data_IF_598000822690
#
_entry.id   IF_598000822690
#
_cell.length_a   1.000
_cell.length_b   1.000
_cell.length_c   1.000
_cell.angle_alpha   90.00
_cell.angle_beta   90.00
_cell.angle_gamma   90.00
#
_symmetry.space_group_name_H-M   'P 1'
#
loop_
_entity.id
_entity.type
_entity.pdbx_description
1 polymer ?
#
# COMPACT_ATOMS: atom_id res chain seq x y z
N UNK A 1 -34.12 2.46 -17.27
CA UNK A 1 -33.62 1.59 -17.14
C UNK A 1 -34.24 0.90 -18.20
N UNK A 2 -33.48 0.28 -19.20
CA UNK A 2 -34.32 -0.01 -19.91
C UNK A 2 -34.30 -1.65 -20.42
N UNK A 3 -35.51 -2.26 -21.32
CA UNK A 3 -35.18 -3.79 -21.06
C UNK A 3 -34.41 -4.39 -21.73
N UNK A 4 -33.67 -3.50 -22.23
CA UNK A 4 -32.08 -4.39 -23.23
C UNK A 4 -30.96 -4.51 -21.80
N UNK A 5 -30.89 -4.10 -21.10
CA UNK A 5 -30.33 -4.15 -19.90
C UNK A 5 -30.45 -5.55 -18.80
N UNK A 6 -31.89 -5.94 -18.98
CA UNK A 6 -32.40 -6.70 -18.20
C UNK A 6 -32.19 -7.89 -19.37
N UNK A 7 -32.53 -7.99 -20.30
CA UNK A 7 -32.50 -9.24 -20.90
C UNK A 7 -31.07 -10.06 -21.22
N UNK A 8 -29.32 -8.84 -21.28
CA UNK A 8 -28.70 -9.19 -21.28
C UNK A 8 -28.36 -9.52 -19.58
N UNK A 9 -28.64 -9.28 -18.63
CA UNK A 9 -27.96 -9.83 -17.32
C UNK A 9 -28.96 -11.24 -17.27
N UNK A 10 -29.89 -11.19 -17.89
CA UNK A 10 -30.75 -13.05 -17.43
C UNK A 10 -29.82 -14.15 -18.78
N UNK A 11 -29.39 -13.48 -19.74
CA UNK A 11 -28.72 -14.33 -20.61
C UNK A 11 -27.52 -15.01 -19.89
N UNK A 12 -26.79 -13.66 -19.02
CA UNK A 12 -25.25 -14.43 -17.97
C UNK A 12 -25.77 -14.85 -16.98
N UNK A 13 -26.92 -14.70 -16.09
CA UNK A 13 -27.35 -15.47 -15.19
C UNK A 13 -27.32 -16.79 -15.77
N UNK A 14 -28.26 -17.14 -16.33
CA UNK A 14 -28.37 -18.32 -16.70
C UNK A 14 -26.84 -19.16 -17.11
N UNK A 15 -25.82 -18.65 -18.18
CA UNK A 15 -24.89 -19.25 -18.62
C UNK A 15 -24.30 -19.19 -16.62
N UNK A 16 -23.69 -18.79 -16.57
CA UNK A 16 -23.47 -18.75 -14.72
C UNK A 16 -24.08 -19.68 -13.72
N UNK A 17 -25.73 -19.82 -13.55
CA UNK A 17 -25.83 -21.36 -12.88
C UNK A 17 -25.80 -22.24 -13.60
N UNK A 18 -25.67 -22.98 -15.32
CA UNK A 18 -24.94 -23.60 -15.84
C UNK A 18 -24.16 -24.16 -15.46
N UNK A 19 -23.23 -23.21 -15.21
CA UNK A 19 -21.65 -23.53 -14.74
C UNK A 19 -21.53 -24.24 -13.38
N UNK A 20 -22.28 -23.36 -12.57
CA UNK A 20 -22.31 -23.83 -10.91
C UNK A 20 -22.95 -25.02 -11.17
N UNK A 21 -23.98 -25.35 -11.95
CA UNK A 21 -24.49 -26.64 -11.97
C UNK A 21 -23.71 -28.02 -11.96
N UNK A 22 -22.58 -27.42 -12.92
CA UNK A 22 -21.69 -28.46 -13.05
C UNK A 22 -20.71 -28.58 -12.16
N UNK A 23 -20.58 -28.06 -11.75
CA UNK A 23 -18.83 -27.70 -10.49
C UNK A 23 -19.38 -28.16 -9.37
N UNK A 24 -20.38 -27.52 -8.95
CA UNK A 24 -21.26 -27.84 -7.45
C UNK A 24 -21.13 -29.22 -6.55
N UNK A 25 -21.59 -30.00 -7.81
CA UNK A 25 -21.94 -31.81 -6.82
C UNK A 25 -19.99 -32.12 -6.75
N UNK A 26 -19.27 -31.78 -7.21
CA UNK A 26 -17.63 -32.16 -7.54
C UNK A 26 -17.28 -31.38 -6.31
N UNK A 27 -17.40 -30.10 -6.20
CA UNK A 27 -17.00 -28.99 -5.28
C UNK A 27 -17.64 -29.53 -3.68
N UNK A 28 -18.78 -30.15 -3.35
CA UNK A 28 -19.57 -30.78 -2.12
C UNK A 28 -18.92 -31.80 -2.05
N UNK A 29 -18.67 -32.75 -3.01
CA UNK A 29 -17.63 -34.09 -2.63
C UNK A 29 -16.78 -33.88 -1.74
N UNK A 30 -15.79 -32.99 -2.73
CA UNK A 30 -14.22 -32.36 -2.37
C UNK A 30 -14.49 -32.19 -0.75
N UNK A 31 -15.51 -31.19 -0.59
CA UNK A 31 -15.56 -30.06 0.89
C UNK A 31 -15.88 -31.52 1.98
N UNK A 32 -16.59 -32.29 1.28
CA UNK A 32 -17.14 -33.44 2.44
C UNK A 32 -16.17 -34.23 2.69
N UNK A 33 -14.80 -34.66 2.20
CA UNK A 33 -13.63 -35.29 2.48
C UNK A 33 -13.00 -34.50 3.05
N UNK A 34 -12.82 -33.05 3.83
CA UNK A 34 -11.99 -32.29 4.29
C UNK A 34 -12.90 -32.01 5.88
N UNK A 35 -12.89 -32.44 6.62
CA UNK A 35 -14.24 -32.07 8.21
C UNK A 35 -15.33 -31.51 7.58
N UNK A 36 -16.22 -30.72 8.15
CA UNK A 36 -17.47 -30.66 8.18
C UNK A 36 -17.71 -28.88 7.32
N UNK A 37 -16.66 -28.92 6.02
CA UNK A 37 -16.68 -27.79 5.75
C UNK A 37 -17.60 -27.22 4.56
N UNK A 38 -18.27 -28.45 3.95
CA UNK A 38 -19.23 -28.49 3.26
C UNK A 38 -20.93 -28.12 3.71
N UNK A 39 -20.84 -28.44 5.59
CA UNK A 39 -22.19 -27.68 6.14
C UNK A 39 -21.79 -26.21 6.77
N UNK A 40 -20.43 -26.22 6.80
CA UNK A 40 -19.96 -24.51 6.92
C UNK A 40 -20.86 -23.89 5.55
N UNK A 41 -19.72 -24.16 4.08
CA UNK A 41 -20.43 -23.70 3.05
C UNK A 41 -22.27 -23.42 3.07
N UNK A 42 -22.76 -24.32 3.34
CA UNK A 42 -24.23 -24.02 3.33
C UNK A 42 -24.84 -23.37 4.03
N UNK A 43 -24.09 -23.25 5.49
CA UNK A 43 -24.49 -22.04 6.56
C UNK A 43 -24.30 -21.24 5.68
N UNK A 44 -22.61 -20.81 5.30
CA UNK A 44 -22.90 -19.20 4.24
C UNK A 44 -23.86 -18.66 3.73
N UNK A 45 -24.29 -19.81 2.38
CA UNK A 45 -25.01 -19.54 1.35
C UNK A 45 -26.49 -19.16 2.13
N UNK A 46 -26.73 -19.87 3.14
CA UNK A 46 -28.10 -19.54 3.83
C UNK A 46 -28.30 -18.05 4.46
N UNK A 47 -27.00 -18.26 5.18
CA UNK A 47 -26.92 -16.73 5.60
C UNK A 47 -26.79 -15.46 4.23
N UNK A 48 -25.93 -15.29 3.08
CA UNK A 48 -26.31 -14.24 2.17
C UNK A 48 -27.78 -14.43 2.13
N UNK A 49 -28.50 -15.55 1.11
CA UNK A 49 -29.94 -15.37 0.63
C UNK A 49 -30.68 -14.70 2.00
N UNK A 50 -30.43 -15.20 2.99
CA UNK A 50 -31.42 -14.28 4.08
C UNK A 50 -30.80 -12.98 4.52
N UNK A 51 -30.00 -12.67 3.58
CA UNK A 51 -29.60 -11.28 3.82
C UNK A 51 -28.93 -10.89 5.31
N UNK A 52 -28.42 -12.04 5.42
CA UNK A 52 -27.87 -11.89 7.55
C UNK A 52 -26.18 -11.95 7.52
N UNK A 53 -25.62 -12.46 6.32
CA UNK A 53 -24.10 -11.61 6.09
C UNK A 53 -23.63 -10.81 5.07
N UNK A 54 -22.70 -10.08 5.67
CA UNK A 54 -22.12 -8.51 4.59
C UNK A 54 -21.67 -8.97 3.78
N UNK A 55 -21.67 -8.56 3.11
CA UNK A 55 -20.87 -8.84 1.53
C UNK A 55 -19.66 -8.35 1.25
N UNK A 56 -19.62 -7.17 2.03
CA UNK A 56 -18.30 -6.11 2.10
C UNK A 56 -17.54 -6.55 3.51
N UNK A 57 -17.86 -7.33 4.02
CA UNK A 57 -17.40 -8.17 5.09
C UNK A 57 -15.84 -8.28 4.70
N UNK A 58 -15.00 -7.91 5.49
CA UNK A 58 -13.36 -7.91 4.98
C UNK A 58 -12.65 -9.01 5.18
N UNK A 59 -13.19 -10.51 5.51
CA UNK A 59 -13.29 -11.67 5.82
C UNK A 59 -13.39 -12.19 4.59
N UNK A 60 -14.04 -12.14 4.02
CA UNK A 60 -14.93 -12.54 2.38
C UNK A 60 -14.16 -12.22 1.62
N UNK A 61 -13.75 -10.57 1.44
CA UNK A 61 -13.18 -10.20 0.64
C UNK A 61 -12.02 -9.99 0.62
N UNK A 62 -10.87 -10.64 2.02
CA UNK A 62 -9.71 -11.15 1.44
C UNK A 62 -9.76 -13.11 1.06
N UNK A 63 -10.78 -13.95 1.43
CA UNK A 63 -10.73 -14.66 0.90
C UNK A 63 -11.05 -14.60 -0.63
N UNK A 64 -11.96 -13.98 -0.99
CA UNK A 64 -12.00 -13.84 -2.63
C UNK A 64 -10.82 -13.35 -3.42
N UNK A 65 -9.60 -12.51 -2.53
CA UNK A 65 -8.49 -12.26 -2.90
C UNK A 65 -7.67 -13.71 -2.96
N UNK A 66 -7.54 -14.74 -1.90
CA UNK A 66 -7.11 -15.78 -2.06
C UNK A 66 -7.15 -16.67 -3.25
N UNK A 67 -8.58 -17.14 -3.37
CA UNK A 67 -9.24 -17.44 -4.28
C UNK A 67 -8.51 -17.47 -5.89
N UNK A 68 -8.88 -15.57 -5.90
CA UNK A 68 -8.48 -14.68 -7.13
C UNK A 68 -6.74 -15.36 -7.25
N UNK A 69 -6.10 -15.26 -6.23
CA UNK A 69 -4.59 -15.51 -6.36
C UNK A 69 -4.51 -16.73 -7.02
N UNK A 70 -5.02 -18.45 -6.66
CA UNK A 70 -5.38 -19.28 -6.93
C UNK A 70 -5.89 -19.98 -9.06
N UNK A 71 -6.56 -18.46 -9.18
CA UNK A 71 -6.95 -18.79 -9.95
C UNK A 71 -6.18 -18.05 -10.95
N UNK A 72 -5.07 -17.25 -11.12
CA UNK A 72 -4.34 -16.77 -11.59
C UNK A 72 -2.79 -17.33 -11.92
N UNK A 73 -2.95 -17.29 -13.79
CA UNK A 73 -1.64 -18.13 -14.14
C UNK A 73 -0.23 -17.31 -13.52
N UNK A 74 -0.23 -15.54 -13.68
CA UNK A 74 0.63 -14.81 -13.05
C UNK A 74 0.31 -13.77 -11.90
N UNK A 75 0.68 -14.11 -10.95
CA UNK A 75 0.39 -13.10 -9.62
C UNK A 75 0.82 -11.69 -9.87
N UNK A 76 1.61 -11.28 -10.89
CA UNK A 76 1.50 -9.91 -11.10
C UNK A 76 0.42 -9.17 -11.75
N UNK A 77 -0.65 -10.25 -12.40
CA UNK A 77 -1.79 -9.55 -12.41
C UNK A 77 -3.41 -9.39 -11.81
N UNK A 78 -2.96 -9.45 -10.29
CA UNK A 78 -3.50 -9.77 -9.11
C UNK A 78 -3.48 -8.50 -9.18
N UNK A 79 -5.65 -8.21 -8.67
CA UNK A 79 -6.09 -6.85 -8.85
C UNK A 79 -6.51 -6.96 -7.08
N UNK A 80 -6.27 -6.61 -6.65
CA UNK A 80 -7.19 -6.21 -4.77
C UNK A 80 -8.14 -5.63 -5.00
N UNK A 81 -9.15 -5.37 -4.16
CA UNK A 81 -10.09 -4.21 -3.82
C UNK A 81 -9.14 -3.28 -3.16
N UNK A 82 -10.16 -2.18 -2.97
CA UNK A 82 -9.66 -1.36 -2.57
C UNK A 82 -9.96 -1.51 -1.02
N UNK A 83 -11.07 -1.85 -0.91
CA UNK A 83 -11.52 -1.79 1.04
C UNK A 83 -9.86 -2.87 1.24
N UNK A 84 -9.66 -4.38 0.63
CA UNK A 84 -8.91 -5.17 1.22
C UNK A 84 -7.12 -4.12 1.14
N UNK A 85 -7.03 -3.52 0.33
CA UNK A 85 -5.76 -2.69 0.03
C UNK A 85 -5.59 -2.08 0.96
N UNK A 86 -7.19 -1.20 1.64
CA UNK A 86 -6.90 -0.36 2.66
C UNK A 86 -6.54 -1.04 3.97
N UNK A 87 -7.08 -2.39 4.30
CA UNK A 87 -7.22 -3.05 5.09
C UNK A 87 -5.68 -3.31 5.18
N UNK A 88 -4.97 -4.11 4.59
CA UNK A 88 -3.43 -4.21 4.26
C UNK A 88 -2.64 -2.94 4.80
N UNK A 89 -2.98 -2.17 4.00
CA UNK A 89 -2.19 -0.84 3.73
C UNK A 89 -2.66 0.29 5.86
N UNK A 90 -3.55 -0.47 6.48
CA UNK A 90 -3.75 -0.17 7.78
C UNK A 90 -2.75 -0.91 8.65
N UNK A 91 -2.69 -2.16 8.36
CA UNK A 91 -1.95 -3.12 8.84
C UNK A 91 -0.31 -2.91 8.86
N UNK A 92 -0.09 -2.32 7.60
CA UNK A 92 1.16 -2.20 7.44
C UNK A 92 2.03 -1.03 8.08
N UNK A 93 0.81 0.18 8.38
CA UNK A 93 1.49 1.51 8.76
C UNK A 93 1.46 1.18 10.02
N UNK A 94 0.82 0.31 10.94
CA UNK A 94 0.73 0.10 12.17
C UNK A 94 1.73 -0.83 12.66
N UNK A 95 2.46 -1.93 12.01
CA UNK A 95 2.89 -3.03 12.10
C UNK A 95 4.45 -3.08 11.49
N UNK A 96 4.25 -2.52 10.23
CA UNK A 96 5.52 -2.54 9.34
C UNK A 96 5.32 -3.64 8.62
N UNK A 97 6.76 -3.66 7.50
CA UNK A 97 6.75 -5.04 6.85
C UNK A 97 6.70 -5.94 8.07
N UNK A 98 6.79 -6.25 8.51
CA UNK A 98 6.68 -8.08 9.78
C UNK A 98 5.40 -7.73 9.66
N UNK A 99 4.25 -7.67 9.75
CA UNK A 99 3.22 -8.04 9.70
C UNK A 99 2.77 -8.34 8.12
N UNK A 100 3.24 -7.46 6.84
CA UNK A 100 3.13 -8.29 5.72
C UNK A 100 3.40 -9.58 5.58
N UNK A 101 4.85 -9.75 6.00
CA UNK A 101 5.79 -10.44 5.51
C UNK A 101 5.08 -12.30 6.75
N UNK A 102 4.36 -12.17 7.78
CA UNK A 102 3.80 -12.29 9.03
C UNK A 102 2.65 -13.49 7.88
N UNK A 103 1.57 -12.26 7.36
CA UNK A 103 0.48 -12.23 6.89
C UNK A 103 0.35 -13.23 5.36
N UNK A 104 1.48 -12.85 5.03
CA UNK A 104 1.65 -13.12 3.68
C UNK A 104 1.66 -15.32 3.31
N UNK A 105 2.45 -15.08 4.68
CA UNK A 105 3.32 -16.66 4.79
C UNK A 105 4.28 -16.39 3.96
N UNK A 106 4.58 -18.18 4.34
CA UNK A 106 5.86 -18.63 2.77
C UNK A 106 5.52 -18.30 1.39
N UNK A 107 5.87 -17.41 0.77
CA UNK A 107 4.83 -16.93 -0.93
C UNK A 107 5.50 -18.79 -1.38
N UNK A 108 6.70 -19.01 -1.25
CA UNK A 108 7.24 -20.07 -1.79
C UNK A 108 8.27 -20.72 -0.78
N UNK A 109 8.38 -21.98 -1.10
CA UNK A 109 9.81 -22.88 -0.43
C UNK A 109 11.15 -22.55 -1.48
N UNK A 110 10.83 -22.18 -2.30
CA UNK A 110 11.99 -21.79 -3.75
C UNK A 110 13.00 -20.31 -3.35
N UNK A 111 13.24 -20.82 -2.12
CA UNK A 111 14.05 -19.58 -1.85
C UNK A 111 16.05 -20.89 -2.12
N UNK A 112 15.68 -21.35 -2.05
CA UNK A 112 17.02 -22.05 -2.95
C UNK A 112 17.49 -20.90 -4.34
N UNK A 113 19.36 -20.75 -3.80
CA UNK A 113 19.39 -20.14 -4.85
C UNK A 113 19.62 -20.16 -6.66
N UNK A 114 19.73 -19.45 -7.44
CA UNK A 114 20.78 -19.25 -8.70
C UNK A 114 19.32 -19.79 -10.00
N UNK A 115 18.20 -19.73 -9.90
CA UNK A 115 17.82 -19.13 -11.41
C UNK A 115 15.86 -19.08 -10.81
N UNK A 116 16.00 -17.54 -10.60
CA UNK A 116 14.73 -17.05 -10.47
C UNK A 116 15.14 -15.82 -11.98
N UNK A 117 14.69 -15.96 -13.00
CA UNK A 117 14.10 -15.04 -14.76
C UNK A 117 12.90 -14.59 -13.71
N UNK A 118 12.74 -13.26 -13.85
CA UNK A 118 11.47 -12.67 -13.34
C UNK A 118 9.94 -12.96 -13.48
N UNK A 119 9.88 -12.82 -12.10
CA UNK A 119 7.97 -12.54 -12.04
C UNK A 119 7.45 -13.73 -12.52
N UNK A 120 7.60 -15.04 -12.76
CA UNK A 120 6.31 -16.22 -13.22
C UNK A 120 6.26 -17.18 -12.04
N UNK A 121 5.44 -17.13 -10.98
CA UNK A 121 5.18 -17.71 -9.65
C UNK A 121 3.76 -18.23 -10.47
N UNK A 122 3.91 -19.46 -9.92
CA UNK A 122 2.93 -20.34 -10.38
C UNK A 122 2.09 -20.21 -8.85
N UNK A 123 0.63 -19.97 -8.84
CA UNK A 123 -0.01 -19.32 -7.84
C UNK A 123 -0.19 -21.21 -7.00
N UNK A 124 -0.39 -22.49 -7.73
CA UNK A 124 -0.91 -23.79 -7.14
C UNK A 124 0.34 -24.51 -6.17
N UNK A 125 1.38 -24.30 -6.65
CA UNK A 125 2.28 -24.55 -5.30
C UNK A 125 2.50 -23.31 -4.45
N UNK A 126 2.02 -22.82 -4.30
CA UNK A 126 1.92 -21.85 -2.98
C UNK A 126 1.93 -21.92 -1.68
N UNK A 127 2.28 -22.08 -0.76
CA UNK A 127 1.59 -22.10 0.95
C UNK A 127 1.53 -20.74 1.40
N UNK A 128 0.83 -19.98 0.56
CA UNK A 128 0.34 -18.99 1.19
C UNK A 128 -0.54 -18.69 2.30
N UNK A 129 -1.08 -17.64 3.08
CA UNK A 129 -1.90 -17.81 3.88
C UNK A 129 -2.97 -16.74 3.73
N UNK A 130 -2.32 -15.86 3.26
CA UNK A 130 -3.28 -14.22 2.44
C UNK A 130 -2.68 -13.93 1.29
N UNK A 131 -3.46 -13.43 0.14
CA UNK A 131 -3.10 -12.61 -0.90
C UNK A 131 -2.96 -11.36 -0.91
N UNK A 132 -1.89 -11.49 -0.49
CA UNK A 132 -0.56 -9.60 0.63
C UNK A 132 -0.40 -8.91 -0.20
N UNK A 133 -0.70 -7.99 -0.96
CA UNK A 133 -0.49 -6.72 -1.89
C UNK A 133 1.06 -6.72 -1.60
N UNK A 134 1.84 -6.41 -2.59
CA UNK A 134 3.10 -6.00 -2.95
C UNK A 134 3.29 -4.53 -2.02
N UNK A 135 4.33 -4.35 -0.76
CA UNK A 135 4.85 -3.37 -0.34
C UNK A 135 4.82 -1.74 -1.05
N UNK A 136 5.36 -1.83 -2.25
CA UNK A 136 4.97 -0.96 -3.41
C UNK A 136 3.80 -0.79 -4.09
N UNK A 137 3.17 -1.59 -3.79
CA UNK A 137 1.41 -1.52 -4.28
C UNK A 137 0.72 -0.15 -2.91
N UNK A 138 1.14 -1.25 -1.76
CA UNK A 138 0.81 -0.48 -0.86
C UNK A 138 0.87 1.40 -0.44
N UNK A 139 2.30 1.17 -0.63
CA UNK A 139 2.86 2.51 -0.76
C UNK A 139 2.30 3.88 -1.86
N UNK A 140 2.11 3.11 -2.83
CA UNK A 140 1.38 3.35 -4.34
C UNK A 140 -0.41 4.06 -3.99
N UNK A 141 -0.60 3.30 -3.07
CA UNK A 141 -2.46 2.99 -2.87
C UNK A 141 -2.30 4.35 -1.94
N UNK A 142 -2.94 5.20 -2.80
CA UNK A 142 -3.37 6.41 -1.50
C UNK A 142 -5.30 6.43 -1.90
N UNK A 143 -5.67 5.85 -0.27
CA UNK A 143 -7.21 6.12 -1.09
C UNK A 143 -7.24 7.45 0.03
N UNK A 144 -6.72 8.28 0.81
CA UNK A 144 -6.63 9.90 0.76
C UNK A 144 -6.12 10.74 0.07
N UNK A 145 -6.80 10.59 -1.20
CA UNK A 145 -6.52 11.41 -2.46
C UNK A 145 -6.17 13.17 -1.85
N UNK A 146 -7.05 13.54 -0.81
CA UNK A 146 -6.46 14.90 -0.75
C UNK A 146 -5.65 15.44 0.36
N UNK A 147 -4.70 14.15 0.89
CA UNK A 147 -3.88 14.71 1.67
C UNK A 147 -2.01 14.72 0.75
N UNK A 148 -2.24 15.11 -0.33
CA UNK A 148 -0.47 15.15 -0.50
C UNK A 148 -0.62 16.80 -0.78
N UNK A 149 -1.47 17.68 -0.39
CA UNK A 149 -1.16 19.29 -0.39
C UNK A 149 -2.35 19.79 0.83
N UNK A 150 -2.18 19.14 2.35
CA UNK A 150 -2.74 19.74 3.27
C UNK A 150 -2.22 20.76 3.87
N UNK A 151 -3.30 22.36 3.20
CA UNK A 151 -2.82 23.31 4.02
C UNK A 151 -2.36 23.32 5.58
N UNK A 152 -1.25 23.91 5.63
CA UNK A 152 -1.04 24.29 7.61
C UNK A 152 -2.20 25.20 7.95
N UNK A 153 -3.27 24.20 9.10
CA UNK A 153 -4.08 24.76 9.73
C UNK A 153 -5.26 24.15 10.41
N UNK A 154 -7.04 24.43 9.99
CA UNK A 154 -7.52 23.42 10.70
C UNK A 154 -7.74 22.61 9.78
N UNK A 155 -7.67 21.35 9.92
CA UNK A 155 -8.45 20.11 9.28
C UNK A 155 -10.03 19.73 9.32
N UNK A 156 -10.45 20.68 8.67
CA UNK A 156 -12.11 20.96 8.29
C UNK A 156 -12.77 19.37 8.04
N UNK A 157 -12.00 18.40 7.68
CA UNK A 157 -12.25 16.87 7.25
C UNK A 157 -12.65 16.13 8.66
N UNK A 158 -11.41 16.36 9.48
CA UNK A 158 -10.89 15.66 10.56
C UNK A 158 -12.12 16.51 11.62
N UNK A 159 -12.44 17.58 11.49
CA UNK A 159 -13.70 17.98 12.22
C UNK A 159 -15.49 17.61 12.21
N UNK A 160 -15.27 17.65 10.81
CA UNK A 160 -16.73 16.66 10.33
C UNK A 160 -17.10 15.42 10.13
N UNK A 161 -15.53 14.97 10.26
CA UNK A 161 -16.10 13.46 10.65
C UNK A 161 -15.86 13.28 11.98
N UNK A 162 -15.11 13.96 13.56
CA UNK A 162 -15.29 13.67 14.45
C UNK A 162 -16.88 13.98 14.72
N UNK A 163 -17.49 15.12 14.39
CA UNK A 163 -18.45 15.36 14.61
C UNK A 163 -20.01 14.82 14.06
N UNK A 164 -19.77 13.81 13.32
CA UNK A 164 -20.54 12.93 12.76
C UNK A 164 -20.43 11.54 13.81
N UNK A 165 -19.40 11.34 14.61
CA UNK A 165 -19.01 10.47 15.00
C UNK A 165 -19.47 9.92 16.73
N UNK A 166 -19.27 11.97 16.98
CA UNK A 166 -18.96 12.40 18.72
C UNK A 166 -20.57 12.41 18.77
N UNK A 167 -21.95 12.49 17.86
CA UNK A 167 -23.17 12.69 18.49
C UNK A 167 -23.04 13.77 19.36
N UNK A 168 -23.94 13.41 20.21
CA UNK A 168 -24.04 13.89 21.82
C UNK A 168 -23.10 14.24 22.77
N UNK A 169 -21.77 13.84 22.67
CA UNK A 169 -20.48 13.47 23.53
C UNK A 169 -19.93 15.08 23.68
N UNK A 170 -19.73 15.39 24.73
CA UNK A 170 -18.76 15.99 24.96
C UNK A 170 -16.99 15.43 24.63
N UNK A 171 -16.61 16.13 23.43
CA UNK A 171 -14.78 16.33 23.37
C UNK A 171 -14.00 17.32 24.01
N UNK A 172 -12.21 16.52 24.83
CA UNK A 172 -12.03 17.85 25.29
C UNK A 172 -11.02 17.78 23.69
N UNK A 173 -10.45 19.18 23.56
CA UNK A 173 -9.55 19.39 22.61
C UNK A 173 -8.14 19.50 23.70
N UNK A 174 -7.08 18.45 22.82
CA UNK A 174 -5.75 18.33 23.45
C UNK A 174 -4.83 18.73 22.25
N UNK A 175 -3.99 19.52 22.54
CA UNK A 175 -2.62 19.62 21.59
C UNK A 175 -1.67 19.79 22.43
N UNK A 176 -0.61 19.43 21.68
CA UNK A 176 0.97 19.46 22.04
C UNK A 176 1.83 19.63 20.71
N UNK A 177 2.87 20.48 21.50
CA UNK A 177 4.05 20.65 20.62
C UNK A 177 5.18 19.51 19.83
N UNK A 178 5.29 18.87 18.75
CA UNK A 178 6.54 17.96 18.75
C UNK A 178 7.33 19.00 18.31
N UNK A 179 8.84 18.76 19.14
CA UNK A 179 9.77 19.55 18.73
C UNK A 179 10.27 18.46 17.36
N UNK A 180 10.41 19.29 16.21
CA UNK A 180 10.93 18.80 14.42
C UNK A 180 11.95 19.35 14.14
N UNK A 181 13.16 18.28 13.20
CA UNK A 181 14.16 18.85 13.13
C UNK A 181 14.36 19.52 11.87
N UNK A 182 15.00 20.78 11.82
CA UNK A 182 14.88 21.35 9.93
C UNK A 182 14.97 20.95 8.90
N UNK A 183 14.50 20.34 8.47
CA UNK A 183 14.41 19.49 6.58
C UNK A 183 15.21 20.32 5.51
N UNK A 184 16.70 20.13 5.60
CA UNK A 184 17.47 20.82 4.64
C UNK A 184 17.26 19.68 3.44
N UNK A 185 16.43 18.53 3.11
CA UNK A 185 17.17 17.63 2.41
C UNK A 185 15.83 16.75 1.22
N UNK A 186 16.32 16.33 0.66
CA UNK A 186 14.93 15.69 0.23
C UNK A 186 14.18 14.56 0.40
N UNK A 187 15.15 13.35 1.71
CA UNK A 187 14.78 12.19 1.89
C UNK A 187 14.98 12.27 3.16
N UNK A 188 15.26 13.55 4.10
CA UNK A 188 14.73 13.53 5.41
C UNK A 188 14.50 15.40 6.16
N UNK A 189 13.26 15.11 6.70
CA UNK A 189 12.97 16.35 7.56
C UNK A 189 11.79 17.25 7.15
N UNK A 190 11.05 17.69 7.95
CA UNK A 190 10.35 18.81 8.21
C UNK A 190 9.17 19.21 7.13
N UNK A 191 7.94 18.86 8.16
CA UNK A 191 6.80 19.90 7.15
C UNK A 191 7.35 20.97 6.23
N UNK A 192 6.74 21.54 5.47
CA UNK A 192 6.33 22.68 4.58
C UNK A 192 5.52 23.07 5.67
N UNK A 193 5.67 24.25 6.27
CA UNK A 193 5.00 25.26 6.44
C UNK A 193 4.02 26.30 5.68
N UNK A 194 4.60 26.32 4.68
CA UNK A 194 4.00 26.99 3.28
C UNK A 194 4.25 28.48 3.64
N UNK A 195 4.89 29.07 4.29
CA UNK A 195 5.79 30.37 5.03
C UNK A 195 5.26 30.96 5.87
N UNK A 196 4.28 29.82 6.85
CA UNK A 196 4.15 30.01 8.41
C UNK A 196 5.14 29.99 9.86
N UNK A 197 5.89 29.99 9.09
CA UNK A 197 7.51 29.90 9.79
C UNK A 197 7.33 30.95 10.96
N UNK A 198 8.20 31.21 11.84
CA UNK A 198 8.66 32.17 12.54
C UNK A 198 9.81 32.20 12.06
N UNK A 199 10.32 33.17 11.29
CA UNK A 199 11.71 33.29 10.58
C UNK A 199 11.46 33.08 9.62
N UNK A 200 13.08 32.66 8.59
CA UNK A 200 13.10 32.32 7.29
C UNK A 200 12.43 31.21 6.78
N UNK A 201 11.84 30.86 5.81
CA UNK A 201 10.86 30.12 5.58
C UNK A 201 12.09 28.53 5.19
N UNK A 202 11.20 27.45 5.20
CA UNK A 202 11.65 26.13 4.83
C UNK A 202 12.31 26.70 2.46
N UNK A 203 11.52 27.32 2.03
CA UNK A 203 11.90 27.95 1.17
C UNK A 203 12.95 28.48 0.66
N UNK A 204 13.20 29.58 1.63
CA UNK A 204 14.30 30.38 1.67
C UNK A 204 15.43 29.50 1.88
N UNK A 205 15.51 28.69 2.86
CA UNK A 205 16.29 28.13 3.40
C UNK A 205 17.25 26.99 2.26
N UNK A 206 16.18 26.46 1.57
CA UNK A 206 16.61 25.53 0.59
C UNK A 206 17.16 26.35 -0.75
N UNK A 207 17.28 27.73 -0.77
CA UNK A 207 17.45 28.43 -2.17
C UNK A 207 18.80 28.51 -1.58
N UNK A 208 19.08 29.48 -0.52
CA UNK A 208 20.13 29.78 0.10
C UNK A 208 21.67 28.84 -0.02
N UNK A 209 20.69 27.07 0.89
CA UNK A 209 21.30 26.11 0.13
C UNK A 209 22.10 25.33 -1.05
N UNK A 210 20.82 25.75 -1.99
CA UNK A 210 21.41 25.60 -3.28
C UNK A 210 22.52 26.68 -3.73
N UNK A 211 22.21 28.02 -3.48
CA UNK A 211 23.35 28.49 -3.83
C UNK A 211 24.78 28.67 -3.17
N UNK A 212 24.56 28.51 -2.47
CA UNK A 212 25.63 27.49 -1.50
C UNK A 212 26.49 26.81 -1.84
N UNK A 213 25.76 25.88 -2.72
CA UNK A 213 26.23 24.40 -3.12
C UNK A 213 26.94 24.80 -4.50
N UNK A 214 26.10 25.66 -4.98
CA UNK A 214 26.75 25.87 -6.65
C UNK A 214 28.06 27.06 -5.98
N UNK A 215 28.12 27.76 -5.65
CA UNK A 215 29.43 28.42 -5.27
C UNK A 215 30.43 27.49 -4.79
N UNK A 216 29.92 26.45 -3.32
CA UNK A 216 31.58 25.47 -3.49
C UNK A 216 31.55 24.79 -4.48
N UNK A 217 30.83 24.22 -5.86
CA UNK A 217 31.04 22.99 -7.03
C UNK A 217 32.03 24.21 -7.89
N UNK A 218 31.64 25.49 -7.42
CA UNK A 218 32.35 26.62 -8.79
C UNK A 218 33.92 26.77 -7.96
N UNK A 219 34.20 26.70 -6.58
CA UNK A 219 35.79 26.79 -6.03
C UNK A 219 35.98 25.50 -6.11
N UNK A 220 35.32 24.33 -6.08
CA UNK A 220 36.00 23.14 -6.03
C UNK A 220 36.41 22.76 -7.37
N UNK A 221 36.16 23.72 -8.39
CA UNK A 221 36.52 23.48 -10.09
C UNK A 221 37.70 24.09 -10.73
N UNK A 222 37.70 25.47 -9.70
CA UNK A 222 38.95 26.35 -9.55
C UNK A 222 39.91 25.79 -8.73
N UNK A 223 39.83 25.34 -8.07
CA UNK A 223 40.67 24.68 -7.29
C UNK A 223 42.05 23.43 -7.88
N UNK A 224 40.80 22.78 -8.59
CA UNK A 224 41.32 21.46 -9.55
C UNK A 224 42.31 21.95 -10.78
N UNK A 225 41.94 23.24 -11.18
CA UNK A 225 42.50 23.68 -12.27
C UNK A 225 43.75 24.39 -11.73
N UNK A 226 43.76 24.91 -10.13
CA UNK A 226 45.22 24.98 -9.80
C UNK A 226 46.01 24.08 -9.45
N UNK A 227 45.15 23.23 -8.90
CA UNK A 227 46.17 21.77 -8.65
C UNK A 227 46.81 21.42 -9.80
N UNK A 228 45.97 21.20 -11.22
CA UNK A 228 46.26 21.04 -12.48
C UNK A 228 47.85 22.01 -13.35
N UNK A 229 47.76 23.51 -12.51
CA UNK A 229 48.51 24.17 -13.06
C UNK A 229 49.63 23.87 -12.70
N UNK A 230 49.94 23.81 -11.27
CA UNK A 230 51.10 23.67 -10.41
C UNK A 230 51.97 22.38 -10.14
N UNK A 231 51.48 21.59 -10.99
CA UNK A 231 51.40 20.20 -10.84
C UNK A 231 52.16 19.52 -9.64
N UNK A 232 50.67 19.85 -8.69
CA UNK A 232 50.82 19.03 -7.60
C UNK A 232 49.86 17.61 -8.06
N UNK A 233 50.45 16.64 -7.76
CA UNK A 233 49.80 15.01 -7.74
C UNK A 233 48.36 15.05 -7.19
N UNK A 234 47.47 14.63 -7.74
CA UNK A 234 46.04 14.31 -7.23
C UNK A 234 46.02 13.41 -6.15
N UNK A 235 46.07 14.11 -5.27
CA UNK A 235 45.93 13.53 -3.50
C UNK A 235 45.09 12.39 -3.78
N UNK A 236 45.43 11.36 -3.32
CA UNK A 236 44.15 9.90 -2.75
C UNK A 236 42.97 10.41 -2.57
N UNK A 237 42.20 9.60 -3.21
CA UNK A 237 40.66 9.68 -2.84
C UNK A 237 40.18 9.24 -1.38
N UNK A 238 40.90 8.80 -0.57
CA UNK A 238 40.79 8.19 0.94
C UNK A 238 40.46 9.72 2.08
N UNK A 239 40.90 10.93 1.39
CA UNK A 239 40.42 12.07 1.83
C UNK A 239 38.85 12.42 1.97
N UNK A 240 38.56 12.08 0.94
CA UNK A 240 37.47 12.66 0.56
C UNK A 240 35.86 11.60 1.04
N UNK A 241 35.88 11.25 1.98
CA UNK A 241 35.11 10.44 2.77
C UNK A 241 34.71 10.59 4.04
N UNK A 242 35.59 11.53 5.01
CA UNK A 242 35.57 11.39 5.98
C UNK A 242 35.37 13.23 6.45
N UNK A 243 34.68 14.26 5.51
CA UNK A 243 33.56 15.64 5.83
C UNK A 243 32.40 14.99 5.58
#
# INVERSE_FOLDING_TARGET
MDACEILAGTNDLQSILSEYNKVLPTVIKKLSQHSQLHLTFLSFFRLVVEDKFPLDNIALLLWTDVVNWFNNINITRMRYDDTTKLFWKCGWRIFGGRFISFMSGFKNKTFDQDVCTEKQYSPTSSTLNFAVPDIKVLQSFNPYTSESQREPGICNDGIKALGQNIGHRSACLTFDGKKIKQGLTKFCGDIDLIGFEDGETLHDKRNRLEDITAELSALGQTVAVVEQKIGLPNLPIEIKEQI
#
